data_IF_059380607587
#
_entry.id   IF_059380607587
#
_cell.length_a   1.000
_cell.length_b   1.000
_cell.length_c   1.000
_cell.angle_alpha   90.00
_cell.angle_beta   90.00
_cell.angle_gamma   90.00
#
_symmetry.space_group_name_H-M   'P 1'
#
loop_
_entity.id
_entity.type
_entity.pdbx_description
1 polymer ?
#
# COMPACT_ATOMS: atom_id res chain seq x y z
N UNK A 1 30.22 -10.18 -5.62
CA UNK A 1 30.16 -11.51 -6.58
C UNK A 1 28.93 -12.08 -5.14
N UNK A 2 27.88 -12.10 -5.08
CA UNK A 2 27.29 -12.60 -3.78
C UNK A 2 26.56 -13.65 -5.28
N UNK A 3 27.83 -14.58 -5.65
CA UNK A 3 26.96 -16.01 -5.49
C UNK A 3 26.07 -16.66 -4.49
N UNK A 4 25.00 -16.70 -3.88
CA UNK A 4 24.55 -17.69 -2.99
C UNK A 4 25.25 -18.95 -2.79
N UNK A 5 26.07 -19.73 -1.55
CA UNK A 5 26.69 -20.60 -1.79
C UNK A 5 25.49 -21.58 -2.40
N UNK A 6 25.72 -22.01 -3.65
CA UNK A 6 24.65 -23.13 -4.36
C UNK A 6 24.00 -23.99 -3.41
N UNK A 7 24.88 -24.59 -1.80
CA UNK A 7 24.38 -25.29 -1.73
C UNK A 7 23.22 -25.28 -0.66
N UNK A 8 22.34 -24.03 -0.13
CA UNK A 8 21.45 -23.94 0.16
C UNK A 8 20.05 -23.40 -0.53
N UNK A 9 20.45 -23.35 -2.12
CA UNK A 9 19.40 -22.86 -2.99
C UNK A 9 18.12 -23.82 -3.54
N UNK A 10 18.21 -25.26 -3.49
CA UNK A 10 17.87 -25.95 -3.51
C UNK A 10 16.49 -26.35 -2.64
N UNK A 11 15.87 -25.90 -1.81
CA UNK A 11 14.77 -26.18 -1.06
C UNK A 11 13.27 -25.72 -2.03
N UNK A 12 12.55 -26.89 -1.92
CA UNK A 12 11.25 -26.35 -3.06
C UNK A 12 10.69 -25.64 -2.02
N UNK A 13 10.48 -24.61 -3.11
CA UNK A 13 9.66 -23.05 -2.88
C UNK A 13 8.47 -23.56 -1.75
N UNK A 14 8.57 -22.68 -0.96
CA UNK A 14 6.95 -23.22 0.57
C UNK A 14 6.02 -22.57 0.25
N UNK A 15 5.79 -21.53 -1.23
CA UNK A 15 4.51 -20.95 -1.67
C UNK A 15 4.03 -21.59 -2.72
N UNK A 16 2.75 -21.55 -2.48
CA UNK A 16 2.06 -21.96 -3.75
C UNK A 16 1.78 -20.85 -3.95
N UNK A 17 1.72 -20.34 -5.57
CA UNK A 17 1.12 -19.39 -6.57
C UNK A 17 0.35 -19.91 -7.66
N UNK A 18 -0.96 -18.76 -7.65
CA UNK A 18 -1.84 -18.79 -8.59
C UNK A 18 -1.66 -17.51 -9.00
N UNK A 19 -1.53 -17.57 -10.65
CA UNK A 19 -1.38 -16.42 -11.48
C UNK A 19 -2.97 -15.67 -12.26
N UNK A 20 -2.93 -14.97 -12.19
CA UNK A 20 -4.25 -14.15 -13.04
C UNK A 20 -3.59 -13.34 -14.22
N UNK A 21 -3.93 -13.71 -15.24
CA UNK A 21 -3.30 -13.04 -16.56
C UNK A 21 -4.60 -11.64 -16.83
N UNK A 22 -3.86 -10.52 -17.46
CA UNK A 22 -5.09 -9.34 -17.30
C UNK A 22 -5.89 -9.85 -18.63
N UNK A 23 -5.23 -10.51 -19.61
CA UNK A 23 -6.32 -10.92 -20.73
C UNK A 23 -7.25 -11.61 -20.18
N UNK A 24 -7.41 -12.42 -18.83
CA UNK A 24 -8.60 -13.23 -19.18
C UNK A 24 -9.40 -12.23 -18.05
N UNK A 25 -9.11 -11.68 -17.76
CA UNK A 25 -9.80 -10.28 -16.97
C UNK A 25 -11.11 -9.67 -18.13
N UNK A 26 -10.22 -9.12 -19.08
CA UNK A 26 -10.62 -8.56 -20.06
C UNK A 26 -11.34 -8.84 -20.99
N UNK A 27 -11.11 -10.18 -21.54
CA UNK A 27 -11.52 -10.71 -22.75
C UNK A 27 -12.60 -11.78 -22.85
N UNK A 28 -12.34 -12.36 -21.52
CA UNK A 28 -13.12 -13.63 -20.99
C UNK A 28 -12.38 -14.85 -21.89
N UNK A 29 -12.50 -16.58 -22.04
CA UNK A 29 -12.01 -17.23 -22.12
C UNK A 29 -12.17 -17.72 -23.90
N UNK A 30 -12.93 -16.98 -24.69
CA UNK A 30 -13.03 -16.76 -26.26
C UNK A 30 -12.56 -15.84 -27.50
N UNK A 31 -11.88 -15.03 -26.79
CA UNK A 31 -11.55 -13.96 -27.69
C UNK A 31 -10.07 -14.36 -28.28
N UNK A 32 -9.68 -13.97 -29.70
CA UNK A 32 -8.26 -13.95 -30.24
C UNK A 32 -7.57 -13.20 -29.31
N UNK A 33 -6.74 -13.75 -28.71
CA UNK A 33 -5.88 -12.89 -27.59
C UNK A 33 -4.52 -12.34 -28.76
N UNK A 34 -3.94 -12.46 -30.05
CA UNK A 34 -3.29 -12.23 -30.36
C UNK A 34 -3.63 -10.72 -31.17
N UNK A 35 -4.50 -10.00 -31.56
CA UNK A 35 -4.74 -8.98 -31.52
C UNK A 35 -5.02 -7.43 -31.05
N UNK A 36 -5.05 -7.87 -29.71
CA UNK A 36 -5.69 -6.89 -28.74
C UNK A 36 -4.25 -6.46 -28.01
N UNK A 37 -4.34 -4.96 -27.63
CA UNK A 37 -3.45 -4.36 -26.75
C UNK A 37 -3.75 -4.82 -25.59
N UNK A 38 -2.46 -5.07 -24.40
CA UNK A 38 -2.28 -5.13 -23.54
C UNK A 38 -3.24 -4.49 -22.36
N UNK A 39 -4.32 -5.27 -21.99
CA UNK A 39 -5.11 -4.53 -21.08
C UNK A 39 -4.54 -3.74 -19.90
N UNK A 40 -3.10 -4.27 -19.49
CA UNK A 40 -2.16 -3.43 -18.60
C UNK A 40 -1.62 -2.18 -19.42
N UNK A 41 -1.57 -1.88 -20.92
CA UNK A 41 -1.07 -1.09 -21.04
C UNK A 41 -1.93 0.22 -21.15
N UNK A 42 -3.67 -0.37 -21.29
CA UNK A 42 -4.89 0.94 -21.06
C UNK A 42 -5.21 1.27 -19.99
N UNK A 43 -4.40 1.13 -18.95
CA UNK A 43 -4.83 1.06 -16.97
C UNK A 43 -3.74 1.34 -16.49
N UNK A 44 -3.62 2.13 -16.04
CA UNK A 44 -2.92 2.90 -14.47
C UNK A 44 -3.36 2.12 -13.35
N UNK A 45 -2.91 1.06 -12.67
CA UNK A 45 -3.80 0.72 -11.54
C UNK A 45 -2.18 1.07 -10.36
N UNK A 46 -3.02 1.74 -9.68
CA UNK A 46 -2.65 2.35 -8.76
C UNK A 46 -2.36 1.39 -7.41
N UNK A 47 -3.10 0.24 -7.55
CA UNK A 47 -3.28 -0.18 -6.40
C UNK A 47 -3.96 -1.93 -6.12
N UNK A 48 -3.50 -2.60 -5.72
CA UNK A 48 -4.01 -3.92 -5.98
C UNK A 48 -4.34 -4.16 -3.96
N UNK A 49 -5.72 -4.25 -3.78
CA UNK A 49 -6.59 -3.94 -2.27
C UNK A 49 -7.50 -5.49 -2.16
N UNK A 50 -6.64 -6.56 -1.12
CA UNK A 50 -7.50 -7.48 -1.26
C UNK A 50 -8.07 -7.40 0.04
N UNK A 51 -9.32 -7.97 0.24
CA UNK A 51 -9.77 -8.12 1.55
C UNK A 51 -9.86 -10.27 2.24
N UNK A 52 -9.29 -11.15 1.35
CA UNK A 52 -9.27 -12.56 1.46
C UNK A 52 -8.90 -12.83 0.70
N UNK A 53 -8.78 -13.73 0.38
CA UNK A 53 -8.08 -14.91 -0.96
C UNK A 53 -9.35 -14.71 -1.81
N UNK A 54 -10.04 -14.99 -1.89
CA UNK A 54 -11.12 -14.70 -3.25
C UNK A 54 -11.78 -13.06 -3.02
N UNK A 55 -11.88 -12.19 -2.07
CA UNK A 55 -12.09 -11.21 -2.51
C UNK A 55 -11.24 -10.15 -2.54
N UNK A 56 -11.36 -9.37 -3.75
CA UNK A 56 -9.63 -8.44 -3.68
C UNK A 56 -10.17 -7.39 -5.15
N UNK A 57 -9.82 -6.27 -5.12
CA UNK A 57 -9.62 -5.17 -6.53
C UNK A 57 -8.26 -4.64 -6.46
N UNK A 58 -8.44 -4.10 -7.78
CA UNK A 58 -7.76 -3.56 -8.22
C UNK A 58 -8.34 -2.83 -8.95
N UNK A 59 -7.29 -0.98 -8.34
CA UNK A 59 -8.01 0.29 -8.61
C UNK A 59 -7.09 1.21 -8.90
N UNK A 60 -7.81 1.83 -10.02
CA UNK A 60 -6.84 2.77 -10.68
C UNK A 60 -7.44 3.57 -11.97
N UNK A 61 -7.48 4.11 -12.90
CA UNK A 61 -7.54 5.16 -14.07
C UNK A 61 -7.28 4.24 -15.71
N UNK A 62 -7.79 4.62 -16.41
CA UNK A 62 -7.59 4.54 -18.15
C UNK A 62 -6.39 5.64 -18.17
N UNK A 63 -5.98 6.09 -17.49
CA UNK A 63 -5.21 7.37 -18.15
C UNK A 63 -3.71 6.49 -19.44
N UNK A 64 -3.55 4.98 -19.51
CA UNK A 64 -3.03 4.57 -20.17
C UNK A 64 -3.23 4.54 -21.71
N UNK A 65 -4.72 4.18 -21.95
CA UNK A 65 -5.50 3.97 -23.12
C UNK A 65 -5.43 4.59 -24.50
N UNK A 66 -5.15 6.72 -23.55
CA UNK A 66 -4.89 7.22 -24.86
C UNK A 66 -4.21 7.87 -24.61
N UNK A 67 -3.29 8.77 -25.73
CA UNK A 67 -2.46 9.87 -25.62
C UNK A 67 -3.20 11.26 -25.53
N UNK A 68 -2.54 11.74 -24.10
CA UNK A 68 -3.00 13.55 -23.75
C UNK A 68 -4.74 13.33 -23.31
N UNK A 69 -5.19 12.28 -22.59
CA UNK A 69 -6.06 12.38 -21.70
C UNK A 69 -6.08 13.56 -20.91
N UNK A 70 -6.47 14.46 -20.49
CA UNK A 70 -6.61 15.81 -19.38
C UNK A 70 -7.32 14.72 -18.31
N UNK A 71 -8.94 14.01 -18.57
CA UNK A 71 -9.56 13.57 -17.60
C UNK A 71 -9.69 12.08 -17.51
N UNK A 72 -9.13 11.02 -17.09
CA UNK A 72 -9.11 9.64 -16.96
C UNK A 72 -10.30 9.20 -16.61
N UNK A 73 -10.51 8.23 -16.82
CA UNK A 73 -11.99 7.58 -16.05
C UNK A 73 -11.45 6.39 -14.93
N UNK A 74 -11.74 6.78 -13.80
CA UNK A 74 -11.86 5.97 -12.91
C UNK A 74 -11.79 4.35 -13.36
N UNK A 75 -11.36 3.42 -13.20
CA UNK A 75 -11.23 1.61 -13.31
C UNK A 75 -11.34 0.97 -11.53
N UNK A 76 -12.50 -0.03 -11.83
CA UNK A 76 -12.41 -0.96 -10.20
C UNK A 76 -12.69 -2.16 -11.20
N UNK A 77 -11.88 -3.10 -11.02
CA UNK A 77 -11.82 -3.95 -11.19
C UNK A 77 -12.49 -5.34 -9.79
N UNK A 78 -12.87 -6.02 -9.41
CA UNK A 78 -13.29 -6.68 -8.41
C UNK A 78 -13.64 -7.90 -8.86
N UNK A 79 -12.70 -8.82 -8.11
CA UNK A 79 -13.06 -10.06 -8.24
C UNK A 79 -13.61 -10.72 -6.81
N UNK A 80 -14.45 -11.87 -6.72
CA UNK A 80 -15.23 -12.34 -5.87
C UNK A 80 -14.73 -13.50 -5.57
N UNK A 81 -13.85 -14.46 -6.68
CA UNK A 81 -13.79 -15.89 -6.56
C UNK A 81 -11.85 -16.44 -7.09
N UNK A 82 -11.57 -15.33 -6.08
CA UNK A 82 -9.86 -15.73 -6.13
C UNK A 82 -9.37 -15.50 -7.28
N UNK A 83 -9.82 -14.62 -8.46
CA UNK A 83 -9.48 -13.91 -9.40
C UNK A 83 -10.11 -14.74 -10.80
N UNK A 84 -11.10 -16.04 -10.70
CA UNK A 84 -11.76 -16.50 -11.68
C UNK A 84 -12.30 -15.75 -12.45
N UNK A 85 -13.38 -14.46 -12.28
CA UNK A 85 -13.63 -13.62 -12.78
C UNK A 85 -13.67 -11.94 -12.27
N UNK A 86 -14.32 -11.14 -13.25
CA UNK A 86 -13.99 -10.00 -12.95
C UNK A 86 -15.15 -8.65 -12.87
N UNK A 87 -15.68 -8.24 -11.79
CA UNK A 87 -16.73 -7.17 -12.60
C UNK A 87 -15.61 -5.87 -12.65
N UNK A 88 -15.82 -4.89 -13.58
CA UNK A 88 -15.95 -3.84 -14.11
C UNK A 88 -16.51 -2.61 -13.38
N UNK A 89 -16.17 -1.73 -12.93
CA UNK A 89 -17.22 -0.47 -12.57
C UNK A 89 -16.01 0.84 -12.45
N UNK A 90 -17.00 2.03 -12.75
CA UNK A 90 -16.43 3.64 -12.64
C UNK A 90 -16.98 4.13 -11.66
N UNK A 91 -16.26 4.69 -10.97
CA UNK A 91 -17.30 5.99 -10.15
C UNK A 91 -17.03 7.44 -10.82
N UNK A 92 -16.99 7.48 -12.03
CA UNK A 92 -16.69 8.44 -13.11
C UNK A 92 -15.48 8.97 -13.80
N UNK A 93 -15.05 10.02 -13.96
CA UNK A 93 -13.95 11.10 -14.06
C UNK A 93 -13.45 11.39 -13.28
N UNK A 94 -12.10 10.94 -13.35
CA UNK A 94 -11.33 11.31 -12.56
C UNK A 94 -10.20 9.77 -12.11
N UNK A 95 -8.89 9.97 -11.44
CA UNK A 95 -7.85 8.85 -11.15
C UNK A 95 -9.00 8.58 -9.58
N UNK A 96 -8.22 7.47 -9.04
CA UNK A 96 -8.00 7.01 -7.84
C UNK A 96 -6.58 6.67 -7.13
N UNK A 97 -7.08 7.63 -6.48
CA UNK A 97 -4.61 7.69 -5.90
C UNK A 97 -5.64 6.68 -4.54
N UNK A 98 -6.61 6.40 -3.62
CA UNK A 98 -6.55 5.81 -2.52
C UNK A 98 -7.44 4.54 -2.64
N UNK A 99 -7.23 3.42 -2.10
CA UNK A 99 -8.65 2.85 -1.75
C UNK A 99 -8.36 2.18 -0.42
N UNK A 100 -9.13 1.38 0.50
CA UNK A 100 -8.76 1.44 2.17
C UNK A 100 -9.65 0.25 2.43
N UNK A 101 -9.97 -0.55 3.13
CA UNK A 101 -11.12 -1.18 3.72
C UNK A 101 -10.68 -0.67 5.21
N UNK A 102 -12.19 -0.94 6.05
CA UNK A 102 -11.93 -0.61 7.54
C UNK A 102 -12.99 -1.66 7.69
N UNK A 103 -12.47 -3.00 8.15
CA UNK A 103 -13.71 -4.21 8.73
C UNK A 103 -14.31 -4.05 7.13
N UNK A 104 -14.99 -4.85 6.68
CA UNK A 104 -15.94 -5.17 5.66
C UNK A 104 -16.49 -3.41 4.78
N UNK A 105 -16.43 -2.12 5.02
CA UNK A 105 -16.77 -1.30 4.37
C UNK A 105 -15.18 -0.84 3.28
N UNK A 106 -15.54 -0.79 2.29
CA UNK A 106 -13.94 -0.08 1.46
C UNK A 106 -14.30 1.41 1.44
N UNK A 107 -13.46 2.21 1.28
CA UNK A 107 -13.69 3.32 0.88
C UNK A 107 -12.30 4.13 -0.06
N UNK A 108 -12.42 4.78 -1.03
CA UNK A 108 -12.50 5.32 -2.12
C UNK A 108 -12.26 6.70 -2.17
N UNK A 109 -10.82 7.22 -2.66
CA UNK A 109 -10.68 8.29 -2.85
C UNK A 109 -10.59 8.72 -4.61
N UNK A 110 -11.36 9.59 -4.66
CA UNK A 110 -11.33 10.00 -6.18
C UNK A 110 -10.88 11.51 -6.45
N UNK A 111 -9.87 11.54 -7.57
CA UNK A 111 -9.86 12.81 -7.95
C UNK A 111 -9.84 13.41 -9.00
N UNK A 112 -10.67 13.98 -9.43
CA UNK A 112 -11.26 14.35 -10.78
C UNK A 112 -10.39 15.89 -10.86
N UNK A 113 -9.72 16.10 -11.92
CA UNK A 113 -8.87 17.52 -12.14
C UNK A 113 -9.98 18.09 -13.24
N UNK A 114 -10.53 19.21 -12.93
CA UNK A 114 -11.02 20.35 -13.88
C UNK A 114 -10.42 21.51 -14.12
N UNK A 115 -11.10 22.17 -15.25
CA UNK A 115 -10.38 23.42 -15.37
C UNK A 115 -11.26 24.70 -15.16
N UNK A 116 -11.36 25.53 -13.92
CA UNK A 116 -12.25 26.78 -13.79
C UNK A 116 -11.63 27.99 -14.09
N UNK A 117 -11.73 29.24 -15.17
CA UNK A 117 -11.07 30.45 -15.63
C UNK A 117 -9.82 30.02 -16.02
N UNK A 118 -9.64 28.74 -16.55
CA UNK A 118 -8.18 28.42 -17.48
C UNK A 118 -6.97 27.75 -16.67
N UNK A 119 -7.60 27.93 -15.10
CA UNK A 119 -6.86 27.31 -13.94
C UNK A 119 -7.05 25.86 -13.75
N UNK A 120 -6.48 24.85 -13.75
CA UNK A 120 -6.29 23.65 -13.04
C UNK A 120 -7.09 24.02 -11.16
N UNK A 121 -7.76 23.01 -11.17
CA UNK A 121 -8.53 22.52 -9.64
C UNK A 121 -8.63 21.24 -9.87
N UNK A 122 -8.28 20.77 -8.17
CA UNK A 122 -8.36 19.59 -8.12
C UNK A 122 -9.87 19.36 -7.53
N UNK A 123 -10.82 18.31 -7.92
CA UNK A 123 -11.71 18.06 -6.78
C UNK A 123 -11.18 16.37 -6.30
N UNK A 124 -11.87 16.49 -5.12
CA UNK A 124 -11.95 15.27 -4.38
C UNK A 124 -12.84 14.58 -3.98
N UNK A 125 -13.60 13.39 -4.17
CA UNK A 125 -14.96 13.04 -3.67
C UNK A 125 -14.37 11.70 -2.70
N UNK A 126 -14.94 11.37 -1.84
CA UNK A 126 -14.63 10.03 -1.08
C UNK A 126 -16.08 9.22 -1.55
N UNK A 127 -16.21 7.75 -1.47
CA UNK A 127 -16.92 6.89 -1.98
C UNK A 127 -17.00 5.92 -0.96
N UNK A 128 -18.11 4.97 -0.57
CA UNK A 128 -17.55 4.14 0.56
C UNK A 128 -18.71 2.71 0.06
N UNK A 129 -18.39 1.93 0.10
CA UNK A 129 -19.57 0.57 -0.62
C UNK A 129 -19.54 0.00 0.68
N UNK A 130 -20.52 -0.71 1.42
CA UNK A 130 -20.64 -1.34 2.16
C UNK A 130 -20.98 -2.78 1.83
N UNK A 131 -20.52 -3.54 0.30
CA UNK A 131 -21.41 -4.60 -0.26
C UNK A 131 -20.68 -5.17 -1.46
N UNK A 132 -18.79 -4.75 -0.77
CA UNK A 132 -17.81 -5.23 -1.60
C UNK A 132 -17.42 -5.04 -2.87
N UNK A 133 -18.49 -3.95 -3.13
CA UNK A 133 -18.19 -2.89 -4.40
C UNK A 133 -19.43 -3.12 -5.23
N UNK A 134 -20.16 -3.83 -5.04
CA UNK A 134 -21.87 -3.78 -5.63
C UNK A 134 -22.56 -2.33 -6.03
N UNK A 135 -22.42 -2.01 -5.11
CA UNK A 135 -22.73 -0.09 -4.65
C UNK A 135 -22.07 0.56 -3.96
N UNK A 136 -21.93 1.77 -4.65
CA UNK A 136 -21.27 3.40 -4.24
C UNK A 136 -22.11 3.78 -3.70
N UNK A 137 -21.83 4.79 -2.47
CA UNK A 137 -22.21 5.95 -2.09
C UNK A 137 -21.21 6.81 -1.18
N UNK A 138 -21.54 8.35 -2.16
CA UNK A 138 -21.03 9.20 -1.82
C UNK A 138 -21.18 10.11 -0.68
N UNK A 139 -20.04 9.82 0.05
CA UNK A 139 -19.83 10.58 1.28
C UNK A 139 -19.93 11.62 1.15
N UNK A 140 -18.54 12.16 0.88
CA UNK A 140 -18.29 13.76 0.67
C UNK A 140 -17.86 14.07 -0.31
N UNK A 141 -17.52 15.84 -0.98
CA UNK A 141 -17.08 16.46 -2.04
C UNK A 141 -16.20 17.39 -1.52
N UNK A 142 -15.09 17.63 -1.89
CA UNK A 142 -14.18 18.47 -1.57
C UNK A 142 -13.52 19.25 -2.95
N UNK A 143 -14.40 20.54 -3.07
CA UNK A 143 -13.83 21.66 -4.26
C UNK A 143 -12.26 21.88 -4.17
N UNK A 144 -11.83 22.24 -4.89
CA UNK A 144 -10.16 22.41 -5.45
C UNK A 144 -9.57 22.19 -4.15
N UNK A 145 -9.71 21.12 -3.58
CA UNK A 145 -9.09 20.47 -2.53
C UNK A 145 -8.43 19.05 -3.12
N UNK A 146 -7.19 18.99 -2.69
CA UNK A 146 -6.37 17.54 -2.78
C UNK A 146 -6.29 16.81 -1.63
N UNK A 147 -6.83 15.41 -1.49
CA UNK A 147 -6.50 14.48 -0.26
C UNK A 147 -5.76 13.39 -0.99
N UNK A 148 -4.42 13.75 -0.45
CA UNK A 148 -2.97 12.91 -0.92
C UNK A 148 -2.97 11.36 0.11
N UNK A 149 -3.25 11.61 1.54
CA UNK A 149 -3.58 10.27 1.94
C UNK A 149 -4.78 10.60 3.07
N UNK A 150 -5.63 8.92 3.12
CA UNK A 150 -6.46 8.92 4.21
C UNK A 150 -6.17 7.87 4.92
N UNK A 151 -6.45 7.47 6.34
CA UNK A 151 -6.20 6.57 7.19
C UNK A 151 -7.87 6.82 8.22
N UNK A 152 -8.31 5.89 8.10
CA UNK A 152 -9.48 5.07 9.20
C UNK A 152 -8.82 4.64 10.46
N UNK A 153 -9.39 4.36 11.19
CA UNK A 153 -9.03 3.79 12.37
C UNK A 153 -10.13 2.61 12.90
N UNK A 154 -10.91 3.43 12.40
CA UNK A 154 -12.94 3.04 12.49
C UNK A 154 -13.42 3.27 11.75
N UNK A 155 -14.75 3.06 11.30
CA UNK A 155 -15.76 3.50 10.58
C UNK A 155 -15.83 4.84 10.57
N UNK A 156 -15.72 5.10 11.42
CA UNK A 156 -16.33 6.17 12.08
C UNK A 156 -15.26 7.46 12.16
N UNK A 157 -13.75 6.97 12.80
CA UNK A 157 -12.55 7.77 13.29
C UNK A 157 -11.70 7.74 12.26
N UNK A 158 -11.25 9.14 11.68
CA UNK A 158 -10.57 9.17 10.65
C UNK A 158 -9.26 9.90 10.77
N UNK A 159 -8.47 10.29 10.08
CA UNK A 159 -7.81 11.11 9.21
C UNK A 159 -7.26 11.48 8.13
N UNK A 160 -7.20 12.92 7.24
CA UNK A 160 -6.84 12.66 6.01
C UNK A 160 -5.59 14.05 6.23
N UNK A 161 -4.69 14.10 5.14
CA UNK A 161 -3.61 14.89 4.41
C UNK A 161 -4.86 15.61 3.49
N UNK A 162 -5.03 17.13 4.06
CA UNK A 162 -5.39 17.97 2.65
C UNK A 162 -4.39 19.16 1.70
N UNK A 163 -4.47 19.18 1.18
CA UNK A 163 -3.96 20.17 0.66
C UNK A 163 -4.50 20.66 -0.40
N UNK A 164 -4.65 22.37 -0.10
CA UNK A 164 -5.25 23.59 -0.46
C UNK A 164 -4.07 23.91 -2.02
N UNK A 165 -4.64 23.64 -2.95
CA UNK A 165 -3.29 24.49 -3.49
C UNK A 165 -3.42 25.89 -4.03
N UNK A 166 -5.42 26.31 -3.77
CA UNK A 166 -4.99 28.14 -3.82
C UNK A 166 -4.45 29.17 -2.97
N UNK A 167 -4.13 28.06 -1.95
CA UNK A 167 -2.81 28.99 -0.86
C UNK A 167 -1.73 27.68 -0.45
N UNK A 168 -1.48 26.98 -1.05
CA UNK A 168 0.27 26.00 -1.29
C UNK A 168 -0.09 25.64 -0.16
N UNK A 169 -0.71 24.67 0.84
CA UNK A 169 -0.90 24.47 2.57
C UNK A 169 -1.31 23.06 2.25
N UNK A 170 -0.63 21.89 3.40
CA UNK A 170 -1.34 21.20 3.53
C UNK A 170 -2.14 20.97 5.18
N UNK A 171 -2.75 20.63 5.30
CA UNK A 171 -3.45 20.57 6.36
C UNK A 171 -4.42 19.11 6.98
N UNK A 172 -3.77 18.73 7.98
CA UNK A 172 -4.69 17.23 8.61
C UNK A 172 -6.26 17.69 9.14
N UNK A 173 -7.41 17.17 8.98
CA UNK A 173 -7.87 16.66 9.30
C UNK A 173 -8.72 15.77 9.89
N UNK A 174 -9.67 15.28 11.26
CA UNK A 174 -9.83 14.22 11.30
C UNK A 174 -11.27 14.05 10.99
N UNK A 175 -12.01 13.10 10.77
CA UNK A 175 -13.56 12.83 11.29
C UNK A 175 -13.87 11.75 12.57
N UNK A 176 -14.90 12.13 12.88
CA UNK A 176 -15.60 10.95 13.81
C UNK A 176 -17.20 10.81 13.22
N UNK A 177 -17.60 10.24 12.28
CA UNK A 177 -18.60 10.36 11.74
C UNK A 177 -18.34 9.22 10.00
N UNK A 178 -17.27 8.97 9.92
CA UNK A 178 -16.68 8.21 8.56
C UNK A 178 -16.59 9.12 7.18
N UNK A 179 -16.24 10.06 7.77
CA UNK A 179 -15.72 11.01 6.44
C UNK A 179 -16.60 11.74 5.83
N UNK A 180 -17.95 12.11 6.74
CA UNK A 180 -18.89 13.07 6.55
C UNK A 180 -19.05 14.48 6.63
N UNK A 181 -17.97 14.79 7.64
CA UNK A 181 -17.52 16.15 8.46
C UNK A 181 -15.90 15.64 8.72
N UNK A 182 -15.25 17.46 8.53
CA UNK A 182 -13.96 16.91 8.56
C UNK A 182 -13.44 18.01 9.93
N UNK A 183 -13.08 17.94 10.63
CA UNK A 183 -12.66 18.98 11.55
C UNK A 183 -10.78 19.16 11.50
N UNK A 184 -10.09 20.00 11.53
CA UNK A 184 -9.05 20.50 11.89
C UNK A 184 -8.27 19.80 12.89
N UNK A 185 -7.24 18.88 13.22
CA UNK A 185 -6.67 18.26 13.66
C UNK A 185 -5.62 19.30 14.36
N UNK A 186 -5.74 20.16 15.53
CA UNK A 186 -5.18 21.63 15.64
C UNK A 186 -3.90 20.80 16.04
N UNK A 187 -3.27 19.90 16.89
CA UNK A 187 -2.11 19.37 17.33
C UNK A 187 -1.06 18.85 16.43
N UNK A 188 -1.63 19.33 15.04
CA UNK A 188 -0.36 19.10 13.67
C UNK A 188 -0.31 20.31 12.77
N UNK A 189 -0.48 21.18 13.43
CA UNK A 189 -0.04 22.49 12.70
C UNK A 189 1.31 22.47 11.96
N UNK A 190 2.36 22.03 12.35
CA UNK A 190 3.45 22.16 12.35
C UNK A 190 4.30 21.24 12.63
N UNK A 191 4.06 19.64 12.14
CA UNK A 191 5.28 18.93 11.79
C UNK A 191 6.41 18.76 10.77
N UNK A 192 7.65 18.56 11.06
CA UNK A 192 8.53 18.67 10.01
C UNK A 192 8.48 17.10 9.21
N UNK A 193 7.48 16.47 10.04
CA UNK A 193 7.33 15.09 9.65
C UNK A 193 5.56 14.49 8.92
N UNK A 194 5.40 14.05 8.37
CA UNK A 194 3.92 13.31 7.87
C UNK A 194 3.19 12.32 8.69
N UNK A 195 2.73 12.49 9.78
CA UNK A 195 2.23 11.87 10.69
C UNK A 195 1.28 10.89 9.75
N UNK A 196 0.98 10.75 9.26
CA UNK A 196 -0.11 10.06 8.47
C UNK A 196 0.77 9.06 7.15
N UNK A 197 1.70 9.70 7.07
CA UNK A 197 3.01 8.28 6.69
C UNK A 197 3.40 7.45 7.19
N UNK A 198 4.06 7.95 8.63
CA UNK A 198 4.57 7.70 9.68
C UNK A 198 3.60 7.07 11.13
N UNK A 199 2.38 7.26 11.06
CA UNK A 199 1.59 7.70 12.39
C UNK A 199 1.31 6.00 12.48
N UNK A 200 0.66 5.90 13.56
CA UNK A 200 -0.15 4.63 13.94
C UNK A 200 -0.89 5.08 15.00
N UNK A 201 -2.51 5.05 14.90
CA UNK A 201 -3.79 5.01 15.90
C UNK A 201 -2.89 4.34 16.79
N UNK A 202 -2.98 4.54 17.90
CA UNK A 202 -2.95 4.28 19.44
C UNK A 202 -4.21 3.88 19.60
N UNK A 203 -5.44 4.94 19.80
CA UNK A 203 -6.59 5.26 20.03
C UNK A 203 -6.97 5.79 19.21
N UNK A 204 -8.38 6.00 19.23
CA UNK A 204 -9.44 6.81 18.70
C UNK A 204 -8.67 8.18 18.33
N UNK A 205 -8.31 9.07 19.30
CA UNK A 205 -7.91 10.07 19.60
C UNK A 205 -6.30 10.49 19.58
N UNK A 206 -5.65 9.68 19.68
CA UNK A 206 -4.05 9.78 19.64
C UNK A 206 -3.13 8.90 18.74
N UNK A 207 -2.24 9.54 18.34
CA UNK A 207 -1.87 8.97 17.39
C UNK A 207 0.14 9.30 17.69
N UNK A 208 0.30 7.91 17.59
CA UNK A 208 1.91 7.89 17.35
C UNK A 208 2.51 7.96 16.42
N UNK A 209 3.82 8.83 16.61
CA UNK A 209 4.46 8.51 15.10
C UNK A 209 5.99 8.79 15.24
N UNK A 210 6.80 8.20 14.29
CA UNK A 210 8.35 8.28 14.56
C UNK A 210 8.93 9.67 14.06
N UNK A 211 10.11 9.82 14.55
CA UNK A 211 10.90 10.96 14.41
C UNK A 211 11.97 10.05 13.72
N UNK A 212 12.87 10.62 12.76
CA UNK A 212 14.15 10.44 11.89
C UNK A 212 15.20 9.95 13.48
N UNK A 213 14.82 10.97 13.99
CA UNK A 213 16.03 10.80 15.43
C UNK A 213 15.57 9.66 16.31
N UNK A 214 14.87 8.80 15.92
CA UNK A 214 14.52 7.73 16.74
C UNK A 214 13.46 7.67 17.94
N UNK A 215 12.93 9.17 18.07
CA UNK A 215 11.96 9.50 19.09
C UNK A 215 10.61 8.98 18.70
N UNK A 216 9.91 8.23 19.26
CA UNK A 216 8.26 8.03 19.28
C UNK A 216 7.60 9.10 20.13
N UNK A 217 6.89 9.90 19.19
CA UNK A 217 5.96 10.67 19.75
C UNK A 217 4.53 10.64 19.65
N UNK A 218 3.77 11.09 20.68
CA UNK A 218 2.13 11.16 20.23
C UNK A 218 2.02 12.61 20.42
N UNK A 219 0.52 12.28 19.57
CA UNK A 219 -0.49 13.48 19.41
C UNK A 219 -1.91 13.39 19.70
N UNK A 220 -2.81 13.91 20.24
CA UNK A 220 -4.13 14.20 20.32
C UNK A 220 -4.94 14.90 19.20
N UNK A 221 -5.87 14.22 18.80
CA UNK A 221 -6.48 14.95 17.63
C UNK A 221 -7.21 16.28 17.85
N UNK A 222 -7.93 16.29 18.77
CA UNK A 222 -8.52 17.22 19.39
C UNK A 222 -8.33 18.10 19.98
N UNK A 223 -6.97 17.99 20.59
CA UNK A 223 -6.06 18.79 21.54
C UNK A 223 -4.93 19.60 20.34
N UNK A 224 -4.87 20.78 21.15
CA UNK A 224 -3.74 21.55 21.24
C UNK A 224 -2.54 21.25 21.62
N UNK A 225 -1.92 21.98 21.17
CA UNK A 225 -0.22 21.02 21.92
C UNK A 225 0.23 20.11 22.69
N UNK A 226 -0.51 19.06 21.89
CA UNK A 226 -0.87 17.95 22.64
C UNK A 226 0.89 16.69 22.00
N UNK A 227 1.73 17.03 21.92
CA UNK A 227 2.46 16.99 21.47
C UNK A 227 3.37 16.31 22.69
N UNK A 228 3.14 15.10 22.99
CA UNK A 228 4.47 14.37 23.87
C UNK A 228 5.40 13.16 22.92
N UNK A 229 6.59 13.11 23.79
CA UNK A 229 7.42 12.27 24.09
C UNK A 229 7.28 11.15 24.35
N UNK A 230 6.97 10.12 23.88
CA UNK A 230 6.43 8.76 24.00
C UNK A 230 7.65 7.80 25.04
N UNK A 231 8.61 7.59 24.44
CA UNK A 231 9.79 6.97 24.14
C UNK A 231 11.07 7.35 23.34
N UNK A 232 12.05 6.97 23.42
CA UNK A 232 12.96 6.68 22.87
C UNK A 232 13.58 5.31 22.10
N UNK A 233 13.78 5.49 21.16
CA UNK A 233 13.88 3.38 20.13
C UNK A 233 15.09 3.36 20.66
N UNK A 234 15.53 2.37 21.14
CA UNK A 234 16.84 2.54 21.90
C UNK A 234 17.72 2.11 20.45
N UNK A 235 18.79 2.99 20.34
CA UNK A 235 20.04 3.06 19.56
C UNK A 235 21.10 1.92 19.61
N UNK A 236 21.34 1.33 19.06
CA UNK A 236 23.00 0.48 18.94
C UNK A 236 23.89 1.82 18.02
N UNK A 237 24.78 1.50 18.22
CA UNK A 237 26.15 3.23 17.34
C UNK A 237 26.27 2.82 16.46
N UNK A 238 25.46 1.43 15.86
CA UNK A 238 25.27 1.23 14.28
C UNK A 238 23.94 1.57 13.83
N UNK A 239 23.18 2.03 14.19
CA UNK A 239 21.79 2.40 13.81
C UNK A 239 21.90 3.86 12.80
N UNK A 240 21.58 4.34 12.01
CA UNK A 240 21.68 5.22 11.16
C UNK A 240 20.50 6.01 10.68
N UNK A 241 19.00 5.12 10.54
CA UNK A 241 17.81 5.72 10.84
C UNK A 241 16.55 4.50 11.40
N UNK A 242 15.60 5.32 11.10
CA UNK A 242 14.23 4.64 11.66
C UNK A 242 13.56 4.66 9.89
N UNK A 243 12.42 3.69 9.97
CA UNK A 243 11.47 3.93 8.87
C UNK A 243 10.21 4.18 9.90
N UNK A 244 9.52 4.55 9.33
CA UNK A 244 7.64 4.74 9.46
C UNK A 244 7.34 3.69 10.70
N UNK A 245 6.25 3.91 11.53
CA UNK A 245 5.58 2.99 12.01
C UNK A 245 4.59 1.94 11.13
N UNK A 246 5.21 0.54 10.96
CA UNK A 246 4.23 -0.03 9.94
C UNK A 246 3.64 -0.96 11.33
N UNK A 247 2.39 -2.01 10.06
CA UNK A 247 1.44 -3.02 11.51
C UNK A 247 1.81 -4.26 10.79
N UNK A 248 2.00 -5.04 11.99
CA UNK A 248 2.30 -6.66 11.76
C UNK A 248 0.73 -6.67 10.76
N UNK A 249 0.41 -7.05 10.08
CA UNK A 249 -0.75 -7.25 9.00
C UNK A 249 -1.68 -8.63 10.26
N UNK A 250 -1.11 -9.38 10.93
CA UNK A 250 -1.53 -10.21 11.73
C UNK A 250 -2.48 -10.42 13.27
N UNK A 251 -0.95 -9.68 13.91
CA UNK A 251 -1.44 -9.30 14.93
C UNK A 251 -1.51 -7.97 15.69
N UNK A 252 -1.48 -7.35 14.30
CA UNK A 252 -1.91 -5.59 14.61
C UNK A 252 -0.65 -4.81 15.56
N UNK A 253 0.38 -5.58 15.83
CA UNK A 253 1.05 -4.74 16.55
C UNK A 253 2.46 -3.45 15.62
N UNK A 254 2.36 -2.53 15.94
CA UNK A 254 3.36 -1.68 15.39
C UNK A 254 4.58 -2.54 15.66
N UNK A 255 5.45 -1.86 14.31
CA UNK A 255 6.81 -2.19 14.70
C UNK A 255 7.05 -0.80 14.04
N UNK A 256 8.77 -0.69 14.33
CA UNK A 256 9.74 0.14 13.47
C UNK A 256 11.18 -0.59 12.84
N UNK A 257 11.63 -0.39 11.42
CA UNK A 257 12.41 -0.28 11.08
C UNK A 257 13.19 0.46 11.63
N UNK A 258 14.58 -0.25 11.96
CA UNK A 258 15.54 0.40 12.66
C UNK A 258 17.15 0.17 11.88
N UNK A 259 17.17 0.92 11.04
CA UNK A 259 18.56 0.35 9.69
C UNK A 259 20.00 1.14 9.93
N UNK A 260 21.06 0.58 9.08
CA UNK A 260 22.24 0.63 8.81
C UNK A 260 22.24 0.88 7.62
N UNK A 261 22.65 1.97 6.66
CA UNK A 261 22.94 1.72 5.03
C UNK A 261 24.14 1.45 5.15
N UNK A 262 24.20 0.09 3.93
CA UNK A 262 25.68 0.01 3.84
C UNK A 262 25.26 -0.78 2.18
N UNK A 263 26.78 -0.53 1.68
CA UNK A 263 26.48 -0.77 0.31
C UNK A 263 25.96 -1.88 -0.58
N UNK A 264 25.54 -2.89 0.12
CA UNK A 264 24.84 -3.95 -0.20
C UNK A 264 23.05 -3.98 0.86
N UNK A 265 22.54 -3.03 1.23
CA UNK A 265 21.19 -2.64 1.29
C UNK A 265 21.27 -2.22 2.88
N UNK A 266 20.24 -2.27 3.26
CA UNK A 266 19.88 -2.03 4.80
C UNK A 266 19.88 -2.90 5.66
N UNK A 267 20.56 -2.99 6.77
CA UNK A 267 20.82 -4.16 7.79
C UNK A 267 20.28 -3.63 9.17
N UNK A 268 19.70 -4.13 10.52
CA UNK A 268 19.04 -3.96 11.12
C UNK A 268 18.22 -5.02 12.18
N UNK A 269 16.89 -4.44 12.72
CA UNK A 269 16.02 -5.19 12.90
C UNK A 269 14.92 -4.30 13.00
N UNK A 270 13.24 -5.09 13.23
CA UNK A 270 12.14 -4.59 13.38
C UNK A 270 12.22 -4.52 14.93
N UNK A 271 11.53 -3.56 15.53
CA UNK A 271 11.15 -3.48 17.10
C UNK A 271 9.91 -2.82 17.22
N UNK A 272 9.52 -3.87 17.71
CA UNK A 272 8.16 -3.80 18.29
C UNK A 272 8.00 -3.04 19.13
N UNK A 273 6.96 -2.69 19.04
CA UNK A 273 6.51 -0.76 20.07
C UNK A 273 6.26 -1.18 21.14
N UNK A 274 4.86 -2.88 21.20
CA UNK A 274 4.45 -2.87 22.55
C UNK A 274 5.42 -3.82 23.80
N UNK A 275 5.46 -5.02 22.64
CA UNK A 275 6.67 -6.20 23.19
C UNK A 275 7.95 -5.92 23.42
N UNK A 276 8.30 -5.06 22.62
CA UNK A 276 10.11 -4.23 22.90
C UNK A 276 11.15 -5.47 21.69
N UNK A 277 10.59 -6.21 21.53
CA UNK A 277 10.80 -7.38 20.99
C UNK A 277 11.54 -6.42 19.78
N UNK A 278 12.92 -7.33 19.78
CA UNK A 278 14.08 -7.00 18.38
C UNK A 278 14.59 -8.29 17.17
N UNK A 279 13.58 -8.31 16.30
CA UNK A 279 13.48 -9.20 15.27
C UNK A 279 14.95 -9.06 14.01
N UNK A 280 16.15 -9.76 13.93
CA UNK A 280 16.91 -9.51 12.86
C UNK A 280 16.35 -9.21 11.57
N UNK A 281 16.68 -8.09 10.36
CA UNK A 281 16.52 -7.93 9.07
C UNK A 281 17.58 -7.27 8.24
N UNK A 282 17.46 -7.97 7.09
CA UNK A 282 19.04 -7.63 6.42
C UNK A 282 18.84 -6.92 5.25
N UNK A 283 17.38 -6.94 4.51
CA UNK A 283 17.51 -5.90 3.47
C UNK A 283 16.27 -5.41 3.34
N UNK A 284 15.76 -4.08 3.57
CA UNK A 284 15.48 -2.89 3.65
C UNK A 284 14.11 -2.96 3.17
N UNK A 285 12.97 -3.69 2.32
CA UNK A 285 11.97 -3.67 2.09
C UNK A 285 10.81 -5.17 2.24
N UNK A 286 10.40 -5.10 3.33
CA UNK A 286 9.61 -6.38 3.84
C UNK A 286 8.41 -5.57 3.94
N UNK A 287 7.19 -6.94 4.09
CA UNK A 287 5.85 -6.82 5.15
C UNK A 287 5.95 -7.94 5.85
N UNK A 288 5.84 -7.63 7.23
CA UNK A 288 5.91 -8.66 7.90
C UNK A 288 3.75 -9.22 8.16
N UNK A 289 3.45 -10.42 8.15
CA UNK A 289 1.96 -11.12 8.49
C UNK A 289 2.52 -12.49 10.01
N UNK A 290 2.66 -11.85 11.00
CA UNK A 290 3.13 -12.59 11.87
C UNK A 290 4.22 -13.17 12.13
N UNK A 291 4.16 -14.75 12.06
CA UNK A 291 5.46 -15.03 12.03
C UNK A 291 6.28 -15.07 10.71
N UNK A 292 5.31 -14.99 9.50
CA UNK A 292 5.83 -15.05 8.18
C UNK A 292 6.27 -12.98 7.87
N UNK A 293 7.16 -13.46 7.43
CA UNK A 293 8.34 -12.14 6.51
C UNK A 293 8.46 -12.15 5.47
N UNK A 294 8.47 -11.39 4.19
CA UNK A 294 8.96 -11.47 3.59
C UNK A 294 9.53 -10.25 2.84
N UNK A 295 10.33 -10.24 1.96
CA UNK A 295 11.64 -9.21 1.45
C UNK A 295 11.86 -9.18 -0.24
N UNK A 296 11.63 -7.97 -0.54
CA UNK A 296 12.00 -8.36 -2.17
C UNK A 296 13.75 -7.91 -2.08
N UNK A 297 14.21 -8.61 -2.91
CA UNK A 297 15.37 -8.33 -3.45
C UNK A 297 16.03 -7.94 -4.67
N UNK A 298 16.49 -7.15 -4.82
CA UNK A 298 17.27 -6.62 -6.19
C UNK A 298 18.37 -6.97 -6.22
N UNK A 299 18.96 -7.62 -7.81
CA UNK A 299 19.97 -7.88 -8.18
C UNK A 299 20.61 -6.56 -8.89
N UNK A 300 21.70 -6.35 -7.96
CA UNK A 300 22.35 -4.61 -8.87
C UNK A 300 22.76 -5.16 -10.53
N UNK A 301 23.17 -6.73 -10.39
CA UNK A 301 23.97 -7.09 -11.76
C UNK A 301 22.77 -7.16 -12.61
N UNK A 302 22.02 -7.25 -12.50
CA UNK A 302 20.97 -8.27 -12.95
C UNK A 302 19.54 -7.67 -12.85
N UNK A 303 19.30 -6.95 -13.34
CA UNK A 303 18.21 -5.76 -13.02
C UNK A 303 16.58 -6.24 -13.65
N UNK A 304 16.77 -7.87 -14.30
CA UNK A 304 15.61 -8.31 -14.51
C UNK A 304 15.57 -9.53 -13.62
N UNK A 305 16.49 -9.89 -12.79
CA UNK A 305 16.02 -11.14 -11.95
C UNK A 305 15.37 -10.42 -10.51
N UNK A 306 14.17 -10.73 -10.26
CA UNK A 306 14.08 -10.30 -8.64
C UNK A 306 13.72 -11.16 -8.05
N UNK A 307 14.28 -11.61 -6.43
CA UNK A 307 13.96 -12.58 -5.73
C UNK A 307 13.20 -11.97 -4.78
N UNK A 308 12.66 -13.08 -4.14
CA UNK A 308 11.77 -12.84 -3.03
C UNK A 308 12.12 -13.88 -2.46
N UNK A 309 12.48 -13.20 -0.85
CA UNK A 309 12.87 -14.32 0.08
C UNK A 309 11.97 -14.47 1.39
N UNK A 310 11.72 -15.74 1.97
CA UNK A 310 10.24 -15.78 2.72
C UNK A 310 10.87 -16.37 4.25
N UNK A 311 10.46 -15.57 5.15
CA UNK A 311 10.65 -16.18 6.52
C UNK A 311 9.25 -16.45 7.63
N UNK A 312 9.25 -17.69 8.01
CA UNK A 312 8.05 -18.53 8.50
C UNK A 312 8.43 -18.08 9.79
N UNK A 313 9.82 -17.91 10.54
CA UNK A 313 10.22 -17.88 12.24
C UNK A 313 10.79 -16.45 12.41
N UNK A 314 10.12 -15.57 12.05
CA UNK A 314 10.26 -14.16 12.14
C UNK A 314 11.57 -13.52 11.60
N UNK A 315 12.04 -14.16 10.65
CA UNK A 315 13.40 -14.00 10.11
C UNK A 315 14.41 -14.15 10.55
N UNK A 316 14.16 -15.80 11.08
CA UNK A 316 15.36 -16.53 12.06
C UNK A 316 16.06 -17.83 10.57
N UNK A 317 15.61 -17.69 9.81
CA UNK A 317 15.37 -18.39 8.20
C UNK A 317 14.79 -18.20 7.03
N UNK A 318 15.35 -18.27 5.95
CA UNK A 318 15.14 -17.25 4.93
C UNK A 318 14.93 -18.78 3.63
N UNK A 319 14.15 -18.43 2.94
CA UNK A 319 14.10 -19.19 2.25
C UNK A 319 13.59 -18.30 0.66
N UNK A 320 14.78 -18.38 -0.30
CA UNK A 320 14.93 -17.91 -1.76
C UNK A 320 14.01 -18.43 -2.82
N UNK A 321 12.81 -17.37 -3.15
CA UNK A 321 11.93 -18.05 -4.27
C UNK A 321 12.31 -17.15 -5.63
N UNK A 322 12.69 -17.60 -6.72
CA UNK A 322 13.12 -17.03 -7.79
C UNK A 322 11.70 -16.84 -8.80
N UNK A 323 11.39 -15.74 -8.80
CA UNK A 323 9.99 -15.60 -9.78
C UNK A 323 10.92 -14.74 -11.15
N UNK A 324 11.70 -16.20 -11.74
CA UNK A 324 12.15 -15.81 -13.22
C UNK A 324 11.77 -15.26 -14.28
N UNK A 325 10.48 -15.47 -14.30
CA UNK A 325 9.43 -15.39 -15.68
C UNK A 325 9.13 -13.73 -15.41
N UNK A 326 8.80 -13.08 -14.50
CA UNK A 326 8.18 -12.03 -14.29
C UNK A 326 9.12 -10.63 -13.91
N UNK A 327 8.54 -10.12 -14.38
CA UNK A 327 9.18 -8.53 -14.09
C UNK A 327 8.47 -8.06 -13.57
N UNK A 328 9.67 -7.64 -12.35
CA UNK A 328 8.59 -6.68 -11.54
C UNK A 328 8.93 -5.67 -11.10
N UNK A 329 8.19 -4.52 -11.47
CA UNK A 329 8.55 -2.56 -11.05
C UNK A 329 9.57 -2.64 -9.92
N UNK A 330 10.37 -1.72 -10.04
CA UNK A 330 11.28 -1.82 -8.91
C UNK A 330 10.46 -1.16 -7.69
N UNK A 331 9.46 -1.14 -7.86
CA UNK A 331 8.31 -1.25 -6.54
C UNK A 331 7.25 -2.05 -6.64
N UNK A 332 7.14 -3.25 -6.60
CA UNK A 332 5.98 -3.98 -7.16
C UNK A 332 4.69 -3.59 -6.07
N UNK A 333 3.71 -3.46 -6.17
CA UNK A 333 2.41 -3.56 -5.82
C UNK A 333 1.58 -4.37 -5.02
N UNK A 334 2.40 -4.60 -3.71
CA UNK A 334 1.95 -5.90 -2.47
C UNK A 334 0.81 -5.33 -1.75
N UNK A 335 0.31 -6.68 -1.49
CA UNK A 335 -0.68 -5.91 -0.64
C UNK A 335 -0.86 -7.77 0.03
N UNK A 336 -1.42 -7.40 1.83
CA UNK A 336 -2.30 -8.73 2.13
C UNK A 336 -3.67 -8.70 2.77
N UNK A 337 -4.41 -10.05 2.17
CA UNK A 337 -5.04 -10.35 2.81
C UNK A 337 -4.72 -10.82 4.51
N UNK A 338 -6.33 -10.92 5.09
CA UNK A 338 -6.18 -10.96 6.66
C UNK A 338 -6.36 -12.43 6.78
N UNK A 339 -6.33 -13.34 5.79
CA UNK A 339 -6.27 -14.92 5.52
C UNK A 339 -4.86 -15.46 5.71
N UNK A 340 -3.78 -14.11 5.47
CA UNK A 340 -2.30 -14.41 4.99
C UNK A 340 -1.69 -14.36 3.27
N UNK A 341 -3.01 -14.52 2.57
CA UNK A 341 -2.10 -14.79 1.24
C UNK A 341 -1.58 -13.11 1.07
N UNK A 342 -0.91 -13.22 0.23
CA UNK A 342 0.00 -12.35 -0.94
C UNK A 342 -0.50 -12.19 -1.74
N UNK A 343 -0.72 -10.74 -2.49
CA UNK A 343 -1.14 -10.20 -3.68
C UNK A 343 0.14 -9.56 -4.38
N UNK A 344 0.43 -9.72 -5.22
CA UNK A 344 1.78 -9.40 -5.77
C UNK A 344 1.10 -8.63 -7.41
N UNK A 345 0.97 -7.68 -7.81
CA UNK A 345 0.99 -7.03 -9.73
C UNK A 345 2.32 -7.04 -10.02
N UNK A 346 2.78 -7.78 -11.05
CA UNK A 346 3.57 -8.04 -11.76
C UNK A 346 3.63 -7.90 -13.18
N UNK A 347 4.36 -8.24 -14.08
CA UNK A 347 4.51 -8.23 -15.51
C UNK A 347 5.26 -9.63 -15.80
N UNK A 348 4.83 -10.38 -16.94
CA UNK A 348 5.65 -11.29 -17.51
C UNK A 348 6.53 -10.62 -18.41
N UNK A 349 7.88 -10.37 -18.15
CA UNK A 349 8.57 -10.20 -19.39
C UNK A 349 8.73 -11.07 -20.60
N UNK A 350 9.03 -11.72 -21.11
CA UNK A 350 8.63 -12.20 -22.18
C UNK A 350 7.40 -11.88 -23.10
N UNK A 351 6.11 -11.78 -22.49
CA UNK A 351 5.37 -11.01 -22.51
C UNK A 351 4.46 -9.92 -22.85
N UNK A 352 5.08 -8.88 -21.89
CA UNK A 352 4.67 -7.84 -21.52
C UNK A 352 3.20 -7.70 -21.22
N UNK A 353 2.76 -9.11 -20.62
CA UNK A 353 1.76 -8.99 -19.79
C UNK A 353 1.46 -8.91 -18.60
N UNK A 354 0.31 -8.04 -17.76
CA UNK A 354 0.03 -7.91 -16.79
C UNK A 354 -0.34 -9.20 -16.16
N UNK A 355 0.29 -9.35 -14.75
CA UNK A 355 -0.26 -10.92 -14.22
C UNK A 355 -0.36 -9.92 -12.45
N UNK A 356 -1.76 -10.52 -11.75
CA UNK A 356 -1.84 -10.54 -10.38
C UNK A 356 -1.18 -12.09 -10.14
N UNK A 357 -0.06 -12.33 -9.27
CA UNK A 357 0.34 -13.60 -8.11
C UNK A 357 -0.41 -13.01 -7.06
N UNK A 358 -1.28 -14.44 -6.95
CA UNK A 358 -1.93 -14.49 -5.15
C UNK A 358 -1.09 -16.14 -4.98
N UNK A 359 -0.11 -15.72 -3.98
CA UNK A 359 0.61 -16.81 -2.96
C UNK A 359 0.29 -16.87 -1.90
N UNK A 360 0.40 -18.10 -0.96
CA UNK A 360 0.23 -18.70 0.22
C UNK A 360 1.34 -19.51 0.82
N UNK A 361 2.07 -19.76 1.71
CA UNK A 361 2.61 -20.93 2.37
C UNK A 361 1.76 -21.90 2.43
N UNK A 362 2.86 -23.06 1.97
CA UNK A 362 1.86 -24.34 1.73
C UNK A 362 1.72 -25.23 2.85
#
# INVERSE_FOLDING_TARGET
>A
MFTPKEDNMKSKSQMEWKFVNFYDIELGSDKDKDQLPDPIDNYNFKQILPYNKDIFFLLGDNSNSIEGIVNPSSVIYRSMDSGTTFTKTSLGEGTITEGRFVKETLYIVLQNKVFENNKPIINTTIYQSKDFGESWEKVTFFKNTEIDKIYFYTEKIGIARFYDRTNETSQYKYTSDGGISWHTAKGLIKTEYDPLANGWFKSENEIYYMTDNGFLKSFNLTKEDSFQVVKKIPTSTDIEGYSYINIDEKSKEPFVVCYKRGSQGAKGFLYYLNTEEKVPFENGWGVVYGNMMYEYMYDPENVFVSYYRFSYDRGKTWTVEELTDFYLPAFPKFAYAEDGYIFLLATLYKKRMGVIAIGHPK
#
